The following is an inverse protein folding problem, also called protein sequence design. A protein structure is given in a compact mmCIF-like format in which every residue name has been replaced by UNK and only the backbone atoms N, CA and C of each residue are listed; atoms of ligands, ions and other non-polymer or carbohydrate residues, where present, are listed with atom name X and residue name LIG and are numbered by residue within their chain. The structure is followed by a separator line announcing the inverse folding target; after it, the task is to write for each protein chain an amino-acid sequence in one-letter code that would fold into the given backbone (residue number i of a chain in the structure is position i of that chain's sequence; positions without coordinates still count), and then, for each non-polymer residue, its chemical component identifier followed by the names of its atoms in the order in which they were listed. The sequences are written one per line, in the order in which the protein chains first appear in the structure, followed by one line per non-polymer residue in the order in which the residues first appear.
data_IF_120968827933
#
_entry.id   IF_120968827933
#
_cell.length_a   1.000
_cell.length_b   1.000
_cell.length_c   1.000
_cell.angle_alpha   90.00
_cell.angle_beta   90.00
_cell.angle_gamma   90.00
#
_symmetry.space_group_name_H-M   'P 1'
#
loop_
_entity.id
_entity.type
_entity.pdbx_description
1 polymer ?
#
# COMPACT_ATOMS: atom_id res chain seq x y z
N UNK A 1 10.07 9.74 4.72
CA UNK A 1 9.23 8.66 4.69
C UNK A 1 10.18 7.39 3.97
N UNK A 2 10.41 6.32 3.70
CA UNK A 2 11.48 5.27 3.23
C UNK A 2 10.12 4.29 2.45
N UNK A 3 10.15 4.67 1.10
CA UNK A 3 8.95 4.18 0.33
C UNK A 3 9.85 2.67 0.57
N UNK A 4 8.95 2.06 0.20
CA UNK A 4 9.07 0.50 0.07
C UNK A 4 8.03 -0.27 -1.06
N UNK A 5 7.30 -1.00 -1.27
CA UNK A 5 6.50 -1.47 -2.45
C UNK A 5 5.18 -0.43 -3.06
N UNK A 6 5.77 -0.47 -4.78
CA UNK A 6 4.32 0.56 -5.38
C UNK A 6 3.51 0.00 -6.27
N UNK A 7 2.42 0.09 -6.49
CA UNK A 7 1.61 -0.12 -7.91
C UNK A 7 1.15 1.15 -8.46
N UNK A 8 0.78 1.31 -9.73
CA UNK A 8 0.31 1.74 -10.46
C UNK A 8 -1.81 1.91 -10.53
N UNK A 9 -1.88 2.79 -11.08
CA UNK A 9 -3.39 3.24 -11.18
C UNK A 9 -3.42 3.46 -12.66
N UNK A 10 -5.22 3.51 -13.05
CA UNK A 10 -5.07 4.03 -14.23
C UNK A 10 -5.47 5.01 -14.92
N UNK A 11 -5.01 6.08 -13.62
CA UNK A 11 -4.82 7.91 -13.95
C UNK A 11 -3.04 8.07 -14.18
N UNK A 12 -2.11 6.87 -14.22
CA UNK A 12 -0.99 6.89 -14.00
C UNK A 12 -0.48 7.44 -12.33
N UNK A 13 -0.98 7.63 -11.60
CA UNK A 13 -0.78 7.78 -10.29
C UNK A 13 -0.31 6.08 -9.69
N UNK A 14 0.71 6.53 -9.08
CA UNK A 14 1.51 5.35 -7.89
C UNK A 14 1.19 5.56 -6.65
N UNK A 15 0.67 4.54 -6.30
CA UNK A 15 0.51 4.15 -4.70
C UNK A 15 1.56 3.44 -4.11
N UNK A 16 2.12 4.09 -2.94
CA UNK A 16 3.39 4.30 -2.13
C UNK A 16 3.41 3.27 -0.78
N UNK A 17 4.01 2.50 -0.69
CA UNK A 17 4.21 1.57 0.57
C UNK A 17 5.06 2.20 1.43
N UNK A 18 5.10 2.40 2.74
CA UNK A 18 6.22 2.59 3.08
C UNK A 18 6.34 2.49 4.98
N UNK A 19 7.60 2.53 5.41
CA UNK A 19 7.45 2.21 6.79
C UNK A 19 6.89 3.07 7.60
N UNK A 20 5.96 3.57 7.52
CA UNK A 20 4.95 4.70 8.22
C UNK A 20 3.64 3.81 8.07
N UNK A 21 3.00 4.21 8.97
CA UNK A 21 1.58 3.72 8.84
C UNK A 21 0.52 4.37 7.65
N UNK A 22 0.33 3.46 7.22
CA UNK A 22 -0.69 4.04 5.70
C UNK A 22 0.05 3.61 4.85
N UNK A 23 -0.28 3.97 3.23
CA UNK A 23 -0.03 4.41 1.75
C UNK A 23 -0.49 5.46 1.54
N UNK A 24 0.33 6.26 0.59
CA UNK A 24 0.01 7.34 -0.32
C UNK A 24 0.07 7.00 -1.70
N UNK A 25 -0.99 7.72 -2.10
CA UNK A 25 -1.24 8.31 -3.64
C UNK A 25 -0.47 8.92 -4.16
N UNK A 26 0.16 9.24 -5.07
CA UNK A 26 1.53 9.98 -5.41
C UNK A 26 1.15 9.87 -7.24
N UNK A 27 0.67 11.51 -7.54
CA UNK A 27 0.35 11.82 -9.06
C UNK A 27 1.41 12.22 -9.77
N UNK A 28 1.71 12.90 -10.78
CA UNK A 28 2.41 13.06 -11.98
C UNK A 28 3.24 14.90 -10.83
N UNK A 29 4.15 14.72 -11.35
CA UNK A 29 4.88 15.73 -10.79
C UNK A 29 5.17 15.61 -8.82
N UNK A 30 5.07 14.15 -8.41
CA UNK A 30 5.02 13.89 -7.05
C UNK A 30 4.13 14.46 -5.88
N UNK A 31 2.78 15.05 -6.48
CA UNK A 31 2.10 15.23 -5.89
C UNK A 31 1.19 14.82 -5.25
N UNK A 32 1.45 14.49 -3.65
CA UNK A 32 0.34 13.55 -2.82
C UNK A 32 -1.04 14.25 -2.46
N UNK A 33 -1.96 13.12 -3.26
CA UNK A 33 -2.93 13.59 -3.88
C UNK A 33 -4.57 12.59 -2.46
N UNK A 34 -3.80 11.79 -2.49
CA UNK A 34 -4.87 10.67 -1.45
C UNK A 34 -3.43 9.80 -0.29
N UNK A 35 -3.99 9.93 0.89
CA UNK A 35 -3.69 8.74 1.95
C UNK A 35 -4.79 8.24 2.54
N UNK A 36 -4.25 6.80 2.94
CA UNK A 36 -4.95 5.71 3.66
C UNK A 36 -4.08 5.69 5.22
N UNK A 37 -4.69 5.92 5.89
CA UNK A 37 -3.89 5.17 7.37
C UNK A 37 -4.38 3.96 8.11
N UNK A 38 -3.44 3.13 8.02
CA UNK A 38 -3.63 1.85 8.84
C UNK A 38 -2.91 2.05 10.40
N UNK A 39 -3.39 0.56 10.96
CA UNK A 39 -2.65 0.91 12.36
C UNK A 39 -1.09 0.33 12.51
N UNK A 40 -0.24 -0.03 11.24
CA UNK A 40 0.82 -0.57 11.31
C UNK A 40 1.82 -0.10 9.96
N UNK A 41 2.49 -0.15 9.86
CA UNK A 41 3.68 0.36 8.24
C UNK A 41 3.05 -0.41 7.32
N UNK A 42 3.07 -0.30 6.36
CA UNK A 42 2.49 -0.69 5.14
C UNK A 42 4.13 -0.97 4.11
N UNK A 43 4.18 -2.48 3.95
CA UNK A 43 5.88 -2.90 3.36
C UNK A 43 5.74 -3.23 2.00
N UNK A 44 4.26 -3.45 1.17
CA UNK A 44 3.55 -3.90 -0.24
C UNK A 44 2.13 -3.46 -0.15
N UNK A 45 1.84 -2.76 -1.81
CA UNK A 45 0.57 -2.33 -1.96
C UNK A 45 0.39 -2.98 -3.29
N UNK A 46 -1.35 -3.17 -3.47
CA UNK A 46 -1.37 -3.78 -5.22
C UNK A 46 -3.20 -3.36 -5.42
N UNK A 47 -3.22 -2.96 -6.34
CA UNK A 47 -4.29 -2.49 -6.75
C UNK A 47 -5.59 -4.13 -7.64
N UNK A 48 -6.57 -4.61 -6.72
CA UNK A 48 -7.04 -5.58 -7.28
C UNK A 48 -8.71 -5.97 -7.01
N UNK A 49 -9.59 -6.85 -6.91
CA UNK A 49 -10.52 -7.00 -6.48
C UNK A 49 -11.52 -6.98 -7.82
N UNK A 50 -12.73 -7.30 -7.69
CA UNK A 50 -13.59 -7.96 -9.06
C UNK A 50 -13.72 -6.03 -9.91
N UNK A 51 -13.70 -5.34 -9.11
CA UNK A 51 -13.60 -3.94 -9.77
C UNK A 51 -12.59 -3.32 -10.04
N UNK A 52 -11.36 -3.79 -9.66
CA UNK A 52 -9.77 -3.23 -9.83
C UNK A 52 -9.39 -2.18 -8.73
N UNK A 53 -10.85 -2.05 -7.58
CA UNK A 53 -10.73 -0.76 -6.89
C UNK A 53 -10.06 -0.93 -5.18
N UNK A 54 -9.86 -2.47 -5.35
CA UNK A 54 -9.49 -3.17 -4.13
C UNK A 54 -8.24 -2.93 -3.67
N UNK A 55 -7.42 -1.41 -3.19
CA UNK A 55 -6.00 -1.43 -2.34
C UNK A 55 -5.77 -2.48 -1.47
N UNK A 56 -5.10 -3.87 -1.36
CA UNK A 56 -4.61 -4.60 -0.62
C UNK A 56 -3.11 -4.03 -0.15
N UNK A 57 -2.85 -4.48 1.25
CA UNK A 57 -1.96 -3.26 1.91
C UNK A 57 -1.72 -4.80 2.86
N UNK A 58 -0.17 -5.09 2.61
CA UNK A 58 1.19 -6.29 3.46
C UNK A 58 1.37 -5.03 4.70
N UNK A 59 1.13 -5.29 5.71
CA UNK A 59 1.16 -4.44 7.55
C UNK A 59 1.51 -5.51 8.54
N UNK A 60 2.35 -5.07 8.81
CA UNK A 60 3.25 -5.49 10.12
C UNK A 60 3.48 -4.85 11.25
N UNK A 61 3.73 -5.23 12.28
CA UNK A 61 4.86 -4.56 13.34
C UNK A 61 6.09 -3.94 12.91
N UNK A 62 6.19 -4.83 12.33
CA UNK A 62 7.79 -4.74 11.86
C UNK A 62 8.71 -5.59 10.67
N UNK A 63 9.72 -5.14 10.04
CA UNK A 63 10.29 -5.86 9.27
C UNK A 63 11.12 -7.04 9.40
N UNK A 64 12.04 -6.51 10.50
CA UNK A 64 13.17 -7.56 11.27
C UNK A 64 12.72 -8.76 11.82
N UNK A 65 13.50 -9.57 11.17
CA UNK A 65 13.41 -11.41 11.08
C UNK A 65 13.39 -11.55 12.68
N UNK A 66 14.37 -11.25 13.54
CA UNK A 66 13.63 -11.35 14.96
C UNK A 66 12.93 -11.16 15.53
N UNK A 67 12.24 -9.97 15.40
CA UNK A 67 11.11 -9.50 15.60
C UNK A 67 9.81 -10.42 15.52
N UNK A 68 9.38 -10.38 13.87
CA UNK A 68 8.66 -10.52 12.93
C UNK A 68 8.53 -12.74 12.99
N UNK A 69 9.91 -13.15 13.44
CA UNK A 69 9.84 -14.45 13.94
C UNK A 69 9.17 -14.70 15.42
N UNK A 70 9.39 -13.83 16.11
CA UNK A 70 8.52 -13.91 17.67
C UNK A 70 6.95 -13.07 17.47
N UNK A 71 6.59 -12.48 16.80
CA UNK A 71 5.32 -11.81 16.57
C UNK A 71 4.83 -12.14 15.37
N UNK A 72 4.02 -13.28 14.98
CA UNK A 72 3.15 -13.25 13.77
C UNK A 72 1.60 -12.57 13.33
N UNK A 73 2.15 -11.49 13.54
CA UNK A 73 0.98 -10.15 13.80
C UNK A 73 0.73 -9.27 12.28
N UNK A 74 1.53 -10.32 11.33
CA UNK A 74 1.64 -9.58 9.97
C UNK A 74 -0.07 -9.69 9.20
N UNK A 75 -0.60 -9.22 8.67
CA UNK A 75 -2.41 -8.92 8.09
C UNK A 75 -2.36 -8.30 6.67
N UNK A 76 -3.16 -8.57 5.95
CA UNK A 76 -3.51 -7.57 4.58
C UNK A 76 -4.40 -6.94 5.20
N UNK A 77 -4.67 -5.49 5.08
CA UNK A 77 -5.49 -4.80 5.29
C UNK A 77 -5.93 -4.35 3.80
N UNK A 78 -7.13 -4.34 3.51
CA UNK A 78 -7.73 -3.49 2.46
C UNK A 78 -8.43 -2.21 2.64
N UNK A 79 -8.37 -1.63 1.59
CA UNK A 79 -9.11 -0.06 1.59
C UNK A 79 -9.97 -0.58 0.39
N UNK A 80 -11.00 0.11 0.10
CA UNK A 80 -11.69 0.64 -1.33
C UNK A 80 -11.04 2.15 -1.85
N UNK A 81 -10.92 2.67 -3.41
CA UNK A 81 -10.18 3.30 -3.83
C UNK A 81 -10.71 3.79 -5.42
N UNK A 82 -10.95 4.89 -5.38
CA UNK A 82 -11.76 5.94 -6.57
C UNK A 82 -11.32 5.13 -8.27
N UNK A 83 -9.96 4.83 -8.14
CA UNK A 83 -9.10 4.77 -9.56
C UNK A 83 -8.58 3.23 -9.35
N UNK A 84 -9.44 2.51 -9.98
CA UNK A 84 -8.71 0.74 -10.29
C UNK A 84 -6.78 0.82 -10.81
N UNK A 85 -6.47 -0.28 -10.99
CA UNK A 85 -5.97 -0.82 -11.24
C UNK A 85 -5.18 -0.13 -12.89
N UNK A 86 -4.16 0.32 -12.97
CA UNK A 86 -3.42 0.27 -14.61
C UNK A 86 -3.00 -1.07 -15.33
N UNK A 87 -3.89 -2.23 -14.79
CA UNK A 87 -3.85 -3.64 -15.71
C UNK A 87 -3.72 -5.09 -14.56
N UNK A 88 -3.34 -5.79 -15.44
CA UNK A 88 -2.58 -7.33 -14.37
C UNK A 88 -1.11 -7.03 -14.09
N UNK A 89 -0.87 -7.70 -12.54
CA UNK A 89 0.63 -7.84 -12.52
C UNK A 89 1.37 -8.56 -13.10
#
# INVERSE_FOLDING_TARGET
MKPDGICSDRDGAIWVAGTRPGALRVSEGGKIDFKITTKRPVFAVMLGGAEQRHLFMCTSASSDPVITRRHSNATIDVAEVGTPSSGTP
#
